data_IF_379369488636
#
_entry.id   IF_379369488636
#
_cell.length_a   1.000
_cell.length_b   1.000
_cell.length_c   1.000
_cell.angle_alpha   90.00
_cell.angle_beta   90.00
_cell.angle_gamma   90.00
#
_symmetry.space_group_name_H-M   'P 1'
#
loop_
_entity.id
_entity.type
_entity.pdbx_description
1 polymer ?
#
# COMPACT_ATOMS: atom_id res chain seq x y z
N UNK A 1 5.81 42.76 52.53
CA UNK A 1 4.68 43.09 51.53
C UNK A 1 5.17 44.31 50.15
N UNK A 2 5.40 43.09 49.05
CA UNK A 2 5.85 43.50 47.43
C UNK A 2 4.90 44.02 46.80
N UNK A 3 4.47 45.27 46.63
CA UNK A 3 3.54 46.01 45.25
C UNK A 3 3.51 45.45 44.11
N UNK A 4 2.11 44.67 43.62
CA UNK A 4 2.22 44.66 42.84
C UNK A 4 1.99 46.01 41.67
N UNK A 5 2.18 45.98 40.58
CA UNK A 5 2.84 46.73 39.51
C UNK A 5 1.79 46.65 38.34
N UNK A 6 0.29 46.78 38.15
CA UNK A 6 -0.59 46.29 37.19
C UNK A 6 -0.24 47.31 35.75
N UNK A 7 0.49 47.01 35.37
CA UNK A 7 0.47 48.16 33.81
C UNK A 7 -0.64 48.19 33.06
N UNK A 8 -1.18 49.45 33.06
CA UNK A 8 -2.31 49.96 32.22
C UNK A 8 -2.19 49.60 30.96
N UNK A 9 -3.19 49.18 30.54
CA UNK A 9 -3.48 48.92 28.72
C UNK A 9 -3.11 50.07 28.55
N UNK A 10 -2.30 49.57 26.93
CA UNK A 10 -2.06 50.74 26.06
C UNK A 10 -3.61 51.36 24.94
N UNK A 11 -4.10 52.83 25.09
CA UNK A 11 -4.81 53.11 24.25
C UNK A 11 -4.60 53.12 22.52
N UNK A 12 -5.01 51.97 22.32
CA UNK A 12 -5.22 51.97 20.72
C UNK A 12 -5.88 52.98 20.27
N UNK A 13 -5.48 53.81 19.08
CA UNK A 13 -6.73 54.89 18.46
C UNK A 13 -7.48 54.54 17.98
N UNK A 14 -7.78 53.08 17.04
CA UNK A 14 -8.58 52.42 16.62
C UNK A 14 -9.03 51.37 17.08
N UNK A 15 -10.53 51.20 16.57
CA UNK A 15 -11.02 49.59 17.27
C UNK A 15 -10.99 48.34 16.21
N UNK A 16 -10.13 47.92 17.13
CA UNK A 16 -9.56 46.55 16.25
C UNK A 16 -10.90 45.21 15.56
N UNK A 17 -10.83 45.14 14.61
CA UNK A 17 -12.33 44.28 13.71
C UNK A 17 -12.81 43.60 15.08
N UNK A 18 -12.18 42.90 16.37
CA UNK A 18 -13.54 42.64 17.57
C UNK A 18 -14.33 43.24 18.20
N UNK A 19 -13.78 45.11 18.36
CA UNK A 19 -14.79 45.73 19.07
C UNK A 19 -16.06 46.55 18.05
N UNK A 20 -15.77 46.58 16.97
CA UNK A 20 -16.77 46.58 15.64
C UNK A 20 -17.97 45.67 15.99
N UNK A 21 -18.00 44.09 16.33
CA UNK A 21 -19.01 43.33 16.64
C UNK A 21 -19.63 43.84 17.49
N UNK A 22 -19.31 44.35 18.46
CA UNK A 22 -20.15 44.47 20.12
C UNK A 22 -21.08 45.83 19.44
N UNK A 23 -20.88 46.82 18.58
CA UNK A 23 -21.67 47.67 18.20
C UNK A 23 -22.73 47.42 17.72
N UNK A 24 -23.14 45.75 17.05
CA UNK A 24 -24.39 45.46 16.50
C UNK A 24 -25.31 45.39 16.94
N UNK A 25 -26.09 46.84 17.29
CA UNK A 25 -27.41 46.86 17.45
C UNK A 25 -27.81 46.29 16.50
N UNK A 26 -29.32 45.24 17.65
CA UNK A 26 -30.36 44.63 16.17
C UNK A 26 -31.12 45.61 16.19
N UNK A 27 -31.50 46.35 15.27
CA UNK A 27 -32.25 47.15 14.38
C UNK A 27 -32.90 46.28 13.40
N UNK A 28 -34.43 45.86 13.97
CA UNK A 28 -35.09 45.88 13.22
C UNK A 28 -35.31 46.72 11.88
N UNK A 29 -35.98 46.56 10.85
CA UNK A 29 -36.36 47.34 9.98
C UNK A 29 -35.42 47.44 8.80
N UNK A 30 -35.72 46.66 7.70
CA UNK A 30 -36.61 46.79 6.49
C UNK A 30 -36.47 45.91 5.48
N UNK A 31 -37.53 45.06 5.13
CA UNK A 31 -37.69 44.12 3.79
C UNK A 31 -37.32 45.14 2.58
N UNK A 32 -36.14 45.14 2.59
CA UNK A 32 -35.38 44.94 1.50
C UNK A 32 -35.02 43.66 0.70
N UNK A 33 -35.92 43.51 -0.02
CA UNK A 33 -35.68 41.94 -0.88
C UNK A 33 -34.43 42.30 -1.40
N UNK A 34 -33.43 42.67 -1.68
CA UNK A 34 -32.39 42.67 -2.05
C UNK A 34 -32.12 41.30 -3.23
N UNK A 35 -32.64 41.29 -4.55
CA UNK A 35 -32.04 40.49 -5.51
C UNK A 35 -30.97 39.39 -4.80
N UNK A 36 -31.45 37.89 -4.95
CA UNK A 36 -30.62 37.29 -3.64
C UNK A 36 -29.57 37.48 -4.96
N UNK A 37 -28.38 38.06 -3.91
CA UNK A 37 -27.34 38.25 -5.30
C UNK A 37 -26.47 36.86 -5.46
N UNK A 38 -26.37 36.53 -6.70
CA UNK A 38 -26.40 34.95 -7.05
C UNK A 38 -25.04 34.96 -7.16
N UNK A 39 -24.71 34.46 -5.65
CA UNK A 39 -23.35 33.92 -4.95
C UNK A 39 -22.88 32.74 -5.92
N UNK A 40 -23.08 33.21 -7.48
CA UNK A 40 -22.56 32.01 -7.83
C UNK A 40 -20.74 31.94 -7.78
N UNK A 41 -20.41 32.86 -7.43
CA UNK A 41 -18.28 32.83 -6.81
C UNK A 41 -18.35 32.50 -5.76
N UNK A 42 -19.05 33.16 -4.38
CA UNK A 42 -18.91 32.98 -3.42
C UNK A 42 -19.15 31.66 -2.44
N UNK A 43 -18.30 30.31 -2.92
CA UNK A 43 -18.41 29.15 -2.80
C UNK A 43 -17.67 28.06 -3.69
N UNK A 44 -17.44 28.82 -4.62
CA UNK A 44 -16.80 28.11 -5.94
C UNK A 44 -15.28 27.26 -5.62
N UNK A 45 -14.49 28.04 -4.83
CA UNK A 45 -13.55 27.62 -4.08
C UNK A 45 -13.92 26.33 -2.90
N UNK A 46 -14.42 26.92 -2.37
CA UNK A 46 -14.79 26.00 -1.34
C UNK A 46 -15.80 24.46 -1.39
N UNK A 47 -16.07 24.30 -2.54
CA UNK A 47 -17.03 23.21 -2.76
C UNK A 47 -16.08 23.01 -3.99
N UNK A 48 -14.90 23.28 -4.24
CA UNK A 48 -13.90 22.77 -5.14
C UNK A 48 -12.78 22.37 -4.26
N UNK A 49 -12.67 22.58 -3.17
CA UNK A 49 -12.33 22.18 -1.68
C UNK A 49 -12.69 20.76 -1.82
N UNK A 50 -14.03 21.08 -1.11
CA UNK A 50 -14.69 19.55 -0.59
C UNK A 50 -15.03 18.86 -1.37
N UNK A 51 -15.24 18.97 -2.69
CA UNK A 51 -15.61 18.05 -3.86
C UNK A 51 -13.93 17.26 -4.18
N UNK A 52 -12.93 17.55 -3.87
CA UNK A 52 -11.37 17.22 -4.12
C UNK A 52 -10.84 16.42 -2.28
N UNK A 53 -11.85 16.43 -1.50
CA UNK A 53 -11.76 15.94 -0.44
C UNK A 53 -12.84 15.11 -0.52
N UNK A 54 -14.04 14.99 -1.23
CA UNK A 54 -15.00 13.65 -0.99
C UNK A 54 -14.54 12.62 -2.46
N UNK A 55 -13.49 12.89 -3.07
CA UNK A 55 -13.44 11.94 -3.80
C UNK A 55 -11.81 11.59 -3.35
N UNK A 56 -11.26 12.30 -2.66
CA UNK A 56 -9.57 11.50 -1.93
C UNK A 56 -10.62 10.69 -0.91
N UNK A 57 -11.52 10.74 -0.15
CA UNK A 57 -11.97 10.31 0.65
C UNK A 57 -12.40 9.04 0.34
N UNK A 58 -13.29 8.86 -0.86
CA UNK A 58 -13.68 8.29 -1.56
C UNK A 58 -12.88 7.21 -1.95
N UNK A 59 -11.94 7.71 -3.12
CA UNK A 59 -10.69 6.65 -3.23
C UNK A 59 -10.27 6.10 -1.81
N UNK A 60 -9.74 6.15 -0.78
CA UNK A 60 -9.03 5.95 -0.04
C UNK A 60 -10.03 4.55 0.74
N UNK A 61 -11.28 5.18 0.91
CA UNK A 61 -12.04 4.19 1.81
C UNK A 61 -12.43 2.84 0.67
N UNK A 62 -12.17 3.04 -0.88
CA UNK A 62 -12.68 2.13 -1.34
C UNK A 62 -11.15 1.13 -1.68
N UNK A 63 -10.35 1.82 -1.48
CA UNK A 63 -9.04 1.18 -1.71
C UNK A 63 -8.74 0.45 -0.24
N UNK A 64 -9.10 0.95 1.11
CA UNK A 64 -8.92 0.09 2.37
C UNK A 64 -9.89 -0.92 2.33
N UNK A 65 -11.08 -0.60 1.57
CA UNK A 65 -12.20 -2.18 1.45
C UNK A 65 -11.50 -3.29 0.77
N UNK A 66 -10.42 -2.78 -0.64
CA UNK A 66 -9.88 -3.84 -1.20
C UNK A 66 -9.10 -4.58 -0.48
N UNK A 67 -7.77 -3.77 0.14
CA UNK A 67 -6.92 -4.26 0.86
C UNK A 67 -7.35 -5.23 2.05
N UNK A 68 -7.92 -4.50 2.78
CA UNK A 68 -9.15 -5.80 4.03
C UNK A 68 -9.31 -6.55 3.92
N UNK A 69 -10.12 -7.13 2.45
CA UNK A 69 -10.49 -7.81 2.06
C UNK A 69 -9.29 -9.30 1.78
N UNK A 70 -8.00 -8.84 1.46
CA UNK A 70 -7.21 -9.44 1.02
C UNK A 70 -6.16 -10.14 2.13
N UNK A 71 -6.49 -9.01 3.29
CA UNK A 71 -5.39 -8.86 4.30
C UNK A 71 -6.11 -9.16 5.76
N UNK A 72 -6.39 -10.12 6.26
CA UNK A 72 -6.61 -9.91 7.66
C UNK A 72 -7.06 -11.33 8.40
N UNK A 73 -7.38 -11.10 10.02
CA UNK A 73 -7.58 -13.13 10.96
C UNK A 73 -8.68 -13.53 9.80
N UNK A 74 -9.64 -12.87 9.00
CA UNK A 74 -10.77 -13.65 8.44
C UNK A 74 -10.69 -13.54 6.92
N UNK A 75 -9.21 -13.24 6.56
CA UNK A 75 -9.11 -13.53 5.09
C UNK A 75 -8.36 -14.65 4.88
N UNK A 76 -8.60 -15.09 3.58
CA UNK A 76 -8.02 -16.60 3.09
C UNK A 76 -6.56 -16.06 3.22
N UNK A 77 -5.70 -17.23 3.32
CA UNK A 77 -4.17 -17.03 3.27
C UNK A 77 -3.53 -16.55 2.03
N UNK A 78 -2.68 -15.72 1.86
CA UNK A 78 -2.11 -15.33 0.15
C UNK A 78 -1.31 -16.37 0.08
N UNK A 79 -1.59 -17.23 -1.08
CA UNK A 79 -0.50 -17.87 -2.25
C UNK A 79 1.12 -17.23 -2.40
N UNK A 80 2.06 -17.72 -2.24
CA UNK A 80 3.34 -17.16 -2.38
C UNK A 80 3.80 -18.10 -2.83
N UNK A 81 4.11 -17.86 -4.57
CA UNK A 81 5.01 -19.32 -5.36
C UNK A 81 6.08 -18.76 -5.47
N UNK A 82 7.12 -19.28 -4.98
CA UNK A 82 8.54 -19.37 -5.11
C UNK A 82 8.98 -19.96 -6.33
N UNK A 83 9.94 -18.99 -7.66
CA UNK A 83 10.08 -19.92 -8.70
C UNK A 83 11.64 -19.62 -8.91
N UNK A 84 12.56 -20.31 -8.70
CA UNK A 84 13.48 -20.42 -9.24
C UNK A 84 14.15 -20.30 -11.00
N UNK A 85 14.84 -19.29 -11.30
CA UNK A 85 15.05 -18.73 -12.97
C UNK A 85 16.43 -19.50 -13.21
N UNK A 86 16.84 -20.24 -12.36
CA UNK A 86 17.58 -20.92 -12.81
C UNK A 86 17.84 -22.44 -11.93
N UNK A 87 18.20 -24.03 -12.24
CA UNK A 87 18.28 -25.00 -11.73
C UNK A 87 19.56 -24.92 -10.72
N UNK A 88 20.39 -23.83 -10.48
CA UNK A 88 21.29 -23.73 -9.53
C UNK A 88 20.89 -23.15 -8.40
N UNK A 89 19.91 -22.84 -7.79
CA UNK A 89 19.05 -22.15 -6.70
C UNK A 89 18.56 -23.23 -6.05
N UNK A 90 19.11 -22.84 -4.74
CA UNK A 90 18.37 -23.42 -3.80
C UNK A 90 17.30 -23.06 -3.21
N UNK A 91 15.76 -23.41 -3.80
CA UNK A 91 14.60 -22.65 -2.91
C UNK A 91 14.20 -23.02 -1.90
N UNK A 92 14.95 -23.98 -1.28
CA UNK A 92 14.02 -24.59 0.24
C UNK A 92 15.07 -23.70 1.25
N UNK A 93 16.03 -23.48 0.83
CA UNK A 93 16.92 -22.54 1.93
C UNK A 93 15.90 -21.18 2.45
N UNK A 94 15.63 -20.81 1.22
CA UNK A 94 14.74 -19.07 1.03
C UNK A 94 13.33 -19.51 1.77
N UNK A 95 12.35 -20.49 1.20
CA UNK A 95 11.06 -20.82 1.75
C UNK A 95 11.32 -21.35 3.34
N UNK A 96 12.17 -21.59 3.95
CA UNK A 96 12.65 -21.52 5.49
C UNK A 96 12.87 -20.25 5.87
N UNK A 97 13.79 -19.51 5.52
CA UNK A 97 14.02 -18.18 5.58
C UNK A 97 12.87 -17.32 5.51
N UNK A 98 12.01 -17.13 4.92
CA UNK A 98 10.47 -16.70 4.77
C UNK A 98 9.85 -17.63 5.44
N UNK A 99 9.21 -18.31 5.74
CA UNK A 99 8.88 -18.73 6.61
C UNK A 99 8.97 -18.57 8.27
N UNK A 100 10.37 -18.87 8.35
CA UNK A 100 11.12 -17.88 9.47
C UNK A 100 10.87 -16.49 10.40
N UNK A 101 10.74 -15.64 8.89
CA UNK A 101 10.43 -14.07 8.83
C UNK A 101 8.89 -14.01 9.42
N UNK A 102 7.97 -15.15 8.72
CA UNK A 102 7.01 -14.52 8.89
C UNK A 102 6.22 -15.09 10.70
N UNK A 103 6.90 -16.39 10.60
CA UNK A 103 6.51 -16.53 11.82
C UNK A 103 7.82 -17.44 12.69
N UNK A 104 8.34 -16.39 13.84
CA UNK A 104 9.95 -16.37 14.37
C UNK A 104 9.80 -18.34 14.98
N UNK A 105 8.41 -18.23 15.99
CA UNK A 105 8.28 -19.19 16.81
C UNK A 105 7.81 -20.65 16.43
N UNK A 106 7.59 -20.71 15.07
CA UNK A 106 6.71 -21.90 14.48
C UNK A 106 7.67 -22.54 13.99
N UNK A 107 8.95 -22.57 13.85
CA UNK A 107 10.06 -23.27 12.96
C UNK A 107 10.02 -24.80 12.97
N UNK A 108 8.71 -25.02 13.80
CA UNK A 108 9.18 -27.18 13.96
C UNK A 108 8.05 -27.43 13.26
N UNK A 109 6.64 -26.97 13.34
CA UNK A 109 5.95 -26.98 12.10
C UNK A 109 5.87 -27.02 10.53
N UNK A 110 6.04 -28.56 10.13
CA UNK A 110 5.87 -28.56 8.42
C UNK A 110 4.88 -28.12 7.17
N UNK A 111 4.34 -27.28 8.32
CA UNK A 111 3.04 -26.26 7.48
C UNK A 111 3.43 -25.52 6.50
N UNK A 112 3.23 -25.57 5.12
CA UNK A 112 3.28 -24.24 4.33
C UNK A 112 2.51 -23.16 4.17
N UNK A 113 1.55 -23.17 5.31
CA UNK A 113 0.90 -22.01 5.83
C UNK A 113 0.68 -21.13 7.30
N UNK A 114 1.09 -19.99 6.99
CA UNK A 114 1.73 -19.52 8.52
C UNK A 114 0.66 -18.24 8.57
N UNK A 115 0.73 -17.99 9.78
CA UNK A 115 -0.02 -16.74 10.42
C UNK A 115 1.01 -15.75 11.29
N UNK A 116 0.98 -14.49 10.37
CA UNK A 116 2.16 -13.54 11.04
C UNK A 116 1.51 -12.30 11.87
N UNK A 117 1.35 -12.36 13.15
CA UNK A 117 0.87 -11.58 13.97
C UNK A 117 1.35 -10.22 13.98
N UNK A 118 2.85 -10.61 13.35
CA UNK A 118 3.37 -8.89 13.29
C UNK A 118 3.42 -8.07 11.93
N UNK A 119 3.17 -8.81 11.01
CA UNK A 119 2.60 -8.64 9.33
C UNK A 119 1.19 -8.44 9.39
N UNK A 120 0.34 -9.20 10.99
CA UNK A 120 -1.35 -9.28 10.10
C UNK A 120 -1.45 -9.77 8.99
N UNK A 121 -0.69 -10.91 8.64
CA UNK A 121 -0.92 -11.48 7.35
C UNK A 121 -1.16 -13.22 7.16
N UNK A 122 -1.81 -13.85 6.62
CA UNK A 122 -1.44 -15.12 7.02
C UNK A 122 -0.88 -15.65 4.96
N UNK A 123 0.18 -16.55 5.02
CA UNK A 123 0.21 -16.62 3.78
C UNK A 123 0.59 -18.37 3.77
N UNK A 124 0.63 -18.50 2.93
CA UNK A 124 0.96 -20.15 2.15
C UNK A 124 2.16 -20.04 1.31
N UNK A 125 3.07 -20.67 1.34
CA UNK A 125 4.26 -20.81 1.04
C UNK A 125 4.84 -21.96 -0.02
N UNK A 126 4.76 -21.32 -1.93
CA UNK A 126 4.42 -22.91 -2.17
C UNK A 126 6.12 -23.05 -2.84
N UNK A 127 6.76 -23.87 -3.37
CA UNK A 127 7.97 -24.07 -4.00
C UNK A 127 7.44 -24.62 -5.53
N UNK A 128 8.14 -23.88 -6.08
CA UNK A 128 7.58 -24.41 -8.02
C UNK A 128 9.00 -25.31 -8.36
N UNK A 129 8.71 -26.30 -9.16
CA UNK A 129 9.84 -27.33 -9.26
C UNK A 129 9.98 -27.26 -10.21
N UNK A 130 11.70 -26.88 -10.58
CA UNK A 130 12.37 -26.66 -11.49
C UNK A 130 12.25 -28.00 -12.43
N UNK A 131 12.04 -27.51 -13.66
CA UNK A 131 11.74 -28.58 -14.85
C UNK A 131 10.45 -29.16 -15.18
N UNK A 132 9.98 -28.91 -14.21
CA UNK A 132 8.31 -29.06 -14.78
C UNK A 132 7.72 -27.91 -14.80
N UNK A 133 7.88 -27.66 -16.50
CA UNK A 133 6.44 -26.56 -17.03
C UNK A 133 4.81 -26.79 -16.80
N UNK A 134 4.64 -27.78 -16.62
CA UNK A 134 2.86 -28.20 -16.39
C UNK A 134 2.96 -27.35 -14.71
N UNK A 135 3.37 -27.97 -14.18
CA UNK A 135 3.57 -27.95 -12.30
C UNK A 135 3.46 -26.76 -11.99
N UNK A 136 4.50 -25.80 -12.58
CA UNK A 136 4.61 -24.49 -12.46
C UNK A 136 3.58 -23.22 -12.87
N UNK A 137 3.18 -23.35 -13.96
CA UNK A 137 1.72 -22.68 -14.62
C UNK A 137 0.51 -22.94 -13.88
N UNK A 138 0.06 -24.10 -13.24
CA UNK A 138 -0.79 -24.87 -12.24
C UNK A 138 -0.41 -23.89 -11.47
N UNK A 139 1.05 -23.65 -10.53
CA UNK A 139 1.27 -22.86 -9.15
C UNK A 139 1.11 -21.30 -9.97
N UNK A 140 1.53 -21.18 -10.53
CA UNK A 140 1.53 -19.41 -10.92
C UNK A 140 -0.16 -19.04 -11.40
N UNK A 141 -1.14 -19.99 -11.83
CA UNK A 141 -2.42 -19.64 -11.56
C UNK A 141 -3.20 -19.33 -10.18
N UNK A 142 -2.66 -20.10 -9.67
CA UNK A 142 -2.89 -20.51 -8.19
C UNK A 142 -2.75 -18.93 -7.08
N UNK A 143 -1.02 -18.41 -7.59
CA UNK A 143 -0.88 -17.63 -6.68
C UNK A 143 -1.12 -16.19 -7.23
N UNK A 144 -0.86 -15.76 -5.60
CA UNK A 144 -1.19 -14.11 -5.35
C UNK A 144 -0.11 -13.02 -5.60
N UNK A 145 1.23 -14.20 -5.19
CA UNK A 145 2.33 -13.25 -5.99
C UNK A 145 3.45 -14.54 -6.01
N UNK A 146 3.95 -14.10 -7.30
CA UNK A 146 5.26 -15.38 -7.65
C UNK A 146 6.56 -14.25 -7.20
N UNK A 147 7.60 -14.81 -6.90
CA UNK A 147 8.73 -14.11 -6.47
C UNK A 147 9.63 -14.89 -6.75
N UNK A 148 10.37 -14.34 -7.79
CA UNK A 148 11.24 -15.19 -8.70
C UNK A 148 12.58 -14.91 -8.22
N UNK A 149 13.44 -15.88 -8.16
CA UNK A 149 14.79 -16.33 -7.96
C UNK A 149 15.52 -15.84 -8.85
N UNK A 150 16.85 -15.33 -8.93
CA UNK A 150 18.09 -15.62 -9.67
C UNK A 150 18.72 -15.36 -9.17
N UNK A 151 20.10 -16.19 -9.68
CA UNK A 151 21.58 -16.32 -8.85
C UNK A 151 22.36 -15.16 -8.86
N UNK A 152 22.88 -14.40 -8.46
CA UNK A 152 23.94 -13.34 -8.83
C UNK A 152 25.25 -13.72 -9.46
N UNK A 153 25.13 -14.53 -9.40
CA UNK A 153 26.69 -15.76 -10.24
C UNK A 153 25.77 -16.05 -11.77
N UNK A 154 26.60 -15.99 -12.54
CA UNK A 154 26.12 -16.00 -14.03
C UNK A 154 26.23 -17.67 -14.07
N UNK A 155 25.49 -18.37 -14.97
CA UNK A 155 25.27 -19.47 -15.42
C UNK A 155 26.24 -19.67 -16.25
N UNK A 156 27.19 -18.83 -17.41
CA UNK A 156 27.80 -18.98 -18.16
C UNK A 156 28.99 -17.96 -18.03
N UNK A 157 30.38 -18.07 -18.03
CA UNK A 157 31.83 -17.15 -17.98
C UNK A 157 31.61 -16.80 -19.18
N UNK A 158 31.04 -16.78 -20.18
CA UNK A 158 31.33 -16.22 -21.52
C UNK A 158 31.03 -14.59 -21.88
N UNK A 159 31.84 -13.95 -21.61
CA UNK A 159 32.04 -12.43 -21.65
C UNK A 159 30.62 -12.12 -22.27
N UNK A 160 30.27 -12.42 -22.86
CA UNK A 160 29.32 -11.95 -24.04
C UNK A 160 27.48 -12.04 -23.48
N UNK A 161 27.42 -12.88 -22.90
CA UNK A 161 25.81 -13.39 -22.71
C UNK A 161 25.99 -13.94 -21.19
N UNK A 162 26.30 -12.76 -19.98
CA UNK A 162 25.82 -13.14 -18.81
C UNK A 162 24.28 -13.49 -18.34
N UNK A 163 23.97 -14.92 -18.55
CA UNK A 163 22.49 -15.40 -18.85
C UNK A 163 22.88 -15.78 -16.75
N UNK A 164 21.90 -15.15 -16.51
CA UNK A 164 21.61 -15.40 -14.89
C UNK A 164 20.16 -15.95 -15.10
N UNK A 165 19.46 -16.63 -15.92
CA UNK A 165 18.28 -16.96 -16.51
C UNK A 165 18.56 -18.35 -17.55
N UNK A 166 18.21 -19.05 -16.82
CA UNK A 166 18.70 -20.70 -17.84
C UNK A 166 16.78 -20.46 -18.76
N UNK A 167 17.61 -21.90 -20.07
CA UNK A 167 16.34 -21.85 -20.88
C UNK A 167 15.52 -22.04 -20.57
N UNK A 168 15.10 -23.17 -19.14
CA UNK A 168 13.75 -23.13 -18.73
C UNK A 168 13.26 -22.05 -18.09
N UNK A 169 13.86 -21.34 -17.35
CA UNK A 169 13.64 -20.35 -16.86
C UNK A 169 12.94 -19.06 -17.82
N UNK A 170 13.76 -18.96 -18.88
CA UNK A 170 13.20 -18.21 -20.07
C UNK A 170 12.01 -19.04 -20.19
N UNK A 171 11.60 -19.73 -20.86
CA UNK A 171 10.30 -20.93 -21.39
C UNK A 171 9.65 -20.35 -20.53
N UNK A 172 9.75 -20.55 -19.08
CA UNK A 172 8.72 -20.35 -18.24
C UNK A 172 8.32 -18.90 -17.80
N UNK A 173 8.96 -18.08 -17.90
CA UNK A 173 8.80 -16.58 -17.97
C UNK A 173 7.82 -16.13 -18.73
N UNK A 174 7.98 -17.18 -20.40
CA UNK A 174 7.57 -16.57 -22.04
C UNK A 174 5.86 -16.98 -21.67
N UNK A 175 5.84 -17.79 -20.81
CA UNK A 175 4.39 -18.78 -20.52
C UNK A 175 4.00 -17.68 -19.59
N UNK A 176 4.45 -17.59 -18.47
CA UNK A 176 3.61 -16.64 -17.41
C UNK A 176 3.10 -15.27 -17.87
N UNK A 177 3.97 -14.64 -18.54
CA UNK A 177 3.69 -13.73 -19.45
C UNK A 177 2.25 -13.57 -20.38
N UNK A 178 2.37 -15.31 -20.73
CA UNK A 178 1.15 -15.11 -21.87
C UNK A 178 -0.39 -15.79 -21.22
N UNK A 179 -0.05 -16.37 -19.86
CA UNK A 179 -1.45 -16.56 -19.18
C UNK A 179 -1.88 -15.15 -18.24
N UNK A 180 -0.83 -14.67 -18.01
CA UNK A 180 -0.91 -13.64 -17.25
C UNK A 180 -0.47 -13.63 -15.66
N UNK A 181 0.48 -12.51 -15.42
CA UNK A 181 1.24 -12.92 -14.47
C UNK A 181 0.42 -11.71 -12.77
N UNK A 182 0.56 -12.68 -11.90
CA UNK A 182 -0.12 -12.08 -10.55
C UNK A 182 0.78 -11.15 -10.06
N UNK A 183 0.81 -10.62 -8.73
CA UNK A 183 1.62 -10.07 -8.26
C UNK A 183 3.12 -10.36 -8.43
N UNK A 184 4.45 -9.90 -9.43
CA UNK A 184 5.33 -10.44 -8.89
C UNK A 184 6.58 -9.66 -8.37
N UNK A 185 7.62 -10.56 -7.22
CA UNK A 185 8.56 -9.99 -7.04
C UNK A 185 9.72 -10.60 -7.14
N UNK A 186 10.72 -9.77 -7.75
CA UNK A 186 12.23 -10.33 -8.24
C UNK A 186 13.57 -10.30 -6.59
N UNK A 187 14.04 -11.78 -6.25
CA UNK A 187 14.76 -12.03 -5.45
C UNK A 187 16.12 -12.40 -6.09
N UNK A 188 17.23 -11.64 -5.49
CA UNK A 188 18.71 -12.34 -5.90
C UNK A 188 19.44 -12.73 -4.82
N UNK A 189 19.89 -13.87 -4.87
CA UNK A 189 20.56 -14.91 -4.27
C UNK A 189 22.03 -15.09 -4.37
#
# INVERSE_FOLDING_TARGET
>A
MAGFQANKAHKTRFASKASRQIHKTARSDKNRISKADRNVGKGARAARIQRSKMVRDQKRAALLKEKRASSGSVSPPRVIVIFGLSASINLNVLAEELLTLLSPENAESASTTVSSPNYKLRATVLVAPHGDLLACMEMAKVADLIAFVTSANPICEDVTTSSYIDSFGSQCLSVFRAIGLPNTAVFIR
#
